data_IF_920433922900
#
_entry.id   IF_920433922900
#
_cell.length_a   1.000
_cell.length_b   1.000
_cell.length_c   1.000
_cell.angle_alpha   90.00
_cell.angle_beta   90.00
_cell.angle_gamma   90.00
#
_symmetry.space_group_name_H-M   'P 1'
#
loop_
_entity.id
_entity.type
_entity.pdbx_description
1 polymer ?
#
# COMPACT_ATOMS: atom_id res chain seq x y z
N UNK A 1 -2.46 -3.82 8.75
CA UNK A 1 -3.15 -3.41 7.65
C UNK A 1 -2.99 -4.12 6.28
N UNK A 2 -3.98 -4.55 5.75
CA UNK A 2 -3.81 -5.47 4.42
C UNK A 2 -4.73 -4.89 3.09
N UNK A 3 -3.78 -4.78 1.73
CA UNK A 3 -4.39 -4.22 0.30
C UNK A 3 -4.81 -5.76 -0.42
N UNK A 4 -5.86 -5.52 -0.61
CA UNK A 4 -6.34 -6.67 -1.91
C UNK A 4 -6.57 -5.78 -2.88
N UNK A 5 -6.43 -6.74 -3.94
CA UNK A 5 -7.08 -6.09 -5.35
C UNK A 5 -8.42 -7.21 -5.56
N UNK A 6 -9.28 -6.33 -5.95
CA UNK A 6 -10.67 -6.84 -6.31
C UNK A 6 -10.77 -7.24 -7.95
N UNK A 7 -10.57 -6.49 -8.38
CA UNK A 7 -10.32 -6.17 -9.86
C UNK A 7 -9.71 -5.22 -10.78
N UNK A 8 -10.11 -5.13 -12.21
CA UNK A 8 -9.59 -3.58 -12.90
C UNK A 8 -10.75 -2.33 -12.56
N UNK A 9 -10.33 -1.28 -12.75
CA UNK A 9 -11.42 -0.37 -13.05
C UNK A 9 -11.91 -0.60 -14.29
N UNK A 10 -11.25 -0.50 -15.36
CA UNK A 10 -11.75 -0.81 -16.91
C UNK A 10 -10.70 -1.18 -17.63
N UNK A 11 -10.69 -2.68 -17.00
CA UNK A 11 -10.05 -3.72 -17.66
C UNK A 11 -10.31 -3.12 -19.71
N UNK A 12 -11.24 -3.09 -20.14
CA UNK A 12 -11.41 -3.08 -21.72
C UNK A 12 -10.87 -1.52 -22.39
N UNK A 13 -10.44 -0.07 -20.97
CA UNK A 13 -10.49 0.77 -21.66
C UNK A 13 -9.41 0.99 -22.80
N UNK A 14 -9.89 2.02 -23.51
CA UNK A 14 -8.10 1.99 -25.03
C UNK A 14 -7.16 2.41 -24.78
N UNK A 15 -7.47 3.36 -23.31
CA UNK A 15 -5.76 4.22 -22.97
C UNK A 15 -5.48 3.04 -22.01
N UNK A 16 -3.72 2.93 -21.93
CA UNK A 16 -3.16 1.63 -21.59
C UNK A 16 -3.30 2.32 -19.88
N UNK A 17 -3.26 3.16 -19.73
CA UNK A 17 -3.17 4.04 -18.38
C UNK A 17 -4.38 3.51 -17.19
N UNK A 18 -5.54 3.88 -17.61
CA UNK A 18 -7.13 3.81 -17.32
C UNK A 18 -7.13 1.78 -16.98
N UNK A 19 -6.74 1.42 -18.22
CA UNK A 19 -6.51 -0.06 -17.96
C UNK A 19 -6.16 -0.72 -17.02
N UNK A 20 -4.36 -0.45 -16.67
CA UNK A 20 -4.43 -0.60 -15.61
C UNK A 20 -4.51 -0.02 -14.24
N UNK A 21 -5.47 1.01 -13.77
CA UNK A 21 -5.90 0.52 -13.00
C UNK A 21 -6.45 -0.10 -11.91
N UNK A 22 -6.39 -0.24 -11.22
CA UNK A 22 -7.40 -1.17 -10.33
C UNK A 22 -7.61 -1.08 -9.07
N UNK A 23 -8.96 -1.92 -8.62
CA UNK A 23 -9.83 -1.42 -7.70
C UNK A 23 -9.29 -2.08 -6.73
N UNK A 24 -9.01 -1.66 -5.45
CA UNK A 24 -8.43 -2.45 -4.21
C UNK A 24 -9.29 -1.97 -2.64
N UNK A 25 -9.21 -3.06 -2.37
CA UNK A 25 -9.43 -2.60 -0.73
C UNK A 25 -8.32 -2.50 0.51
N UNK A 26 -8.49 -2.04 1.29
CA UNK A 26 -7.83 -1.63 2.18
C UNK A 26 -8.44 -1.92 3.50
N UNK A 27 -8.07 -2.97 4.27
CA UNK A 27 -8.04 -3.19 5.61
C UNK A 27 -7.20 -2.75 6.43
N UNK A 28 -7.87 -1.99 7.51
CA UNK A 28 -7.15 -1.55 8.64
C UNK A 28 -7.50 -1.80 10.05
N UNK A 29 -7.01 -2.50 11.05
CA UNK A 29 -6.91 -3.38 12.45
C UNK A 29 -5.65 -2.22 12.99
N UNK A 30 -6.85 -1.47 14.32
CA UNK A 30 -5.76 -0.52 15.14
C UNK A 30 -6.26 -0.41 16.59
N UNK A 31 -5.60 -0.82 17.66
CA UNK A 31 -6.25 -0.19 19.14
C UNK A 31 -7.35 -1.10 19.30
N UNK A 32 -8.00 -2.11 18.34
CA UNK A 32 -9.62 -3.19 18.51
C UNK A 32 -10.00 -2.11 17.91
N UNK A 33 -10.17 -1.45 16.81
CA UNK A 33 -10.93 -0.83 15.65
C UNK A 33 -10.50 -1.21 14.12
N UNK A 34 -11.44 -1.11 13.50
CA UNK A 34 -11.16 -2.04 12.13
C UNK A 34 -12.34 -1.74 10.93
N UNK A 35 -11.43 -0.97 10.30
CA UNK A 35 -11.98 -0.19 8.90
C UNK A 35 -11.52 -0.75 7.75
N UNK A 36 -12.58 -0.96 6.51
CA UNK A 36 -12.41 -1.33 5.61
C UNK A 36 -12.83 -0.27 4.52
N UNK A 37 -12.00 0.27 3.66
CA UNK A 37 -11.78 1.31 2.34
C UNK A 37 -12.27 0.51 1.21
N UNK A 38 -13.38 -0.14 0.71
CA UNK A 38 -13.18 -0.65 -0.43
C UNK A 38 -13.45 1.23 -1.48
N UNK A 39 -13.26 -0.33 -2.79
CA UNK A 39 -12.80 1.02 -3.85
C UNK A 39 -12.04 1.62 -4.61
N UNK A 40 -11.05 1.98 -3.36
CA UNK A 40 -10.02 3.06 -4.18
C UNK A 40 -8.84 2.38 -5.50
N UNK A 41 -8.62 3.29 -5.92
CA UNK A 41 -8.13 3.04 -7.00
C UNK A 41 -6.19 2.88 -7.21
N UNK A 42 -5.80 1.71 -7.75
CA UNK A 42 -4.09 2.32 -7.80
C UNK A 42 -4.08 1.51 -8.76
N UNK A 43 -2.60 2.23 -9.47
CA UNK A 43 -1.95 1.46 -10.73
C UNK A 43 -1.27 0.18 -10.34
N UNK A 44 -1.25 -0.58 -11.46
CA UNK A 44 -0.26 -2.22 -11.77
C UNK A 44 0.98 -1.35 -11.15
N UNK A 45 1.52 -0.43 -11.48
CA UNK A 45 2.62 0.46 -11.60
C UNK A 45 3.01 0.77 -10.24
N UNK A 46 2.17 1.30 -9.23
CA UNK A 46 2.16 1.87 -7.70
C UNK A 46 2.11 0.64 -7.00
N UNK A 47 1.29 -0.73 -7.37
CA UNK A 47 1.22 -2.05 -6.71
C UNK A 47 3.06 -2.40 -6.77
N UNK A 48 3.76 -2.30 -7.75
CA UNK A 48 5.30 -2.91 -8.29
C UNK A 48 6.02 -2.39 -7.38
N UNK A 49 5.97 -0.57 -7.51
CA UNK A 49 6.74 -0.05 -6.96
C UNK A 49 6.90 0.02 -4.85
N UNK A 50 5.49 -0.48 -4.77
CA UNK A 50 5.55 -0.50 -3.26
C UNK A 50 6.14 -1.71 -2.72
N UNK A 51 5.92 -2.95 -3.51
CA UNK A 51 6.82 -4.22 -3.49
C UNK A 51 8.29 -4.49 -3.50
N UNK A 52 8.78 -3.36 -4.37
CA UNK A 52 9.98 -3.22 -4.89
C UNK A 52 10.53 -2.50 -3.43
N UNK A 53 9.76 -1.27 -2.85
CA UNK A 53 10.16 -0.50 -1.85
C UNK A 53 10.49 -1.63 -0.64
N UNK A 54 9.43 -2.50 -0.26
CA UNK A 54 9.66 -3.55 0.81
C UNK A 54 11.04 -4.25 0.22
N UNK A 55 11.10 -4.14 -0.93
CA UNK A 55 12.48 -5.21 -0.82
C UNK A 55 13.87 -4.61 -0.61
N UNK A 56 13.85 -3.38 -0.98
CA UNK A 56 14.80 -2.46 -0.79
C UNK A 56 14.99 -1.78 1.01
N UNK A 57 13.93 -1.61 1.45
CA UNK A 57 13.99 -1.53 2.90
C UNK A 57 14.52 -2.50 3.37
N UNK A 58 14.11 -3.24 2.77
CA UNK A 58 14.42 -4.54 3.73
C UNK A 58 15.84 -4.91 3.88
N UNK A 59 16.92 -4.50 2.64
CA UNK A 59 18.56 -4.55 2.28
C UNK A 59 19.18 -4.17 3.43
N UNK A 60 18.03 -2.98 3.40
CA UNK A 60 19.10 -1.49 4.56
C UNK A 60 19.55 -0.56 4.03
N UNK A 61 19.62 -0.72 2.24
CA UNK A 61 19.08 0.49 1.99
C UNK A 61 18.57 1.61 1.58
N UNK A 62 18.81 2.85 1.83
CA UNK A 62 17.78 4.22 2.04
C UNK A 62 16.88 4.26 0.72
N UNK A 63 16.05 4.45 0.66
CA UNK A 63 14.92 3.99 0.23
C UNK A 63 13.87 5.73 0.40
N UNK A 64 13.49 6.02 -1.04
CA UNK A 64 12.51 7.09 -0.82
C UNK A 64 11.17 6.63 -0.11
N UNK A 65 10.51 7.63 0.46
CA UNK A 65 9.11 7.50 0.33
C UNK A 65 8.37 7.21 -0.84
N UNK A 66 7.38 5.95 -0.49
CA UNK A 66 6.45 5.52 -1.45
C UNK A 66 5.20 6.25 -1.72
N UNK A 67 4.49 7.03 -2.18
CA UNK A 67 2.97 7.60 -2.38
C UNK A 67 2.30 7.14 -3.84
N UNK A 68 1.15 6.42 -2.92
CA UNK A 68 0.07 5.70 -4.06
C UNK A 68 -0.84 7.07 -4.05
N UNK A 69 -1.18 7.53 -4.95
CA UNK A 69 -1.56 8.84 -5.07
C UNK A 69 -3.04 8.71 -4.78
N UNK A 70 -4.13 7.83 -5.55
CA UNK A 70 -5.05 7.11 -4.99
C UNK A 70 -4.56 5.40 -4.62
N UNK A 71 -5.01 5.38 -3.23
CA UNK A 71 -5.60 6.01 -2.30
C UNK A 71 -5.39 6.45 -1.30
N UNK A 72 -4.07 7.98 -1.89
CA UNK A 72 -3.32 8.57 -0.64
C UNK A 72 -2.77 7.83 0.53
N UNK A 73 -2.04 6.86 0.11
CA UNK A 73 -1.36 6.10 1.70
C UNK A 73 0.48 6.52 1.31
N UNK A 74 0.85 6.77 2.58
CA UNK A 74 2.23 7.76 2.17
C UNK A 74 3.10 6.88 2.75
N UNK A 75 4.06 5.96 2.59
CA UNK A 75 4.77 4.89 2.93
C UNK A 75 6.11 5.75 3.42
N UNK A 76 6.58 5.39 4.47
CA UNK A 76 8.04 5.73 4.64
C UNK A 76 8.60 4.52 6.03
N UNK A 77 9.91 4.60 5.63
CA UNK A 77 10.87 3.86 6.77
C UNK A 77 12.15 4.98 7.61
N UNK A 78 11.38 5.09 8.97
CA UNK A 78 12.40 5.86 9.48
C UNK A 78 13.64 5.63 10.38
N UNK A 79 13.65 4.25 10.69
CA UNK A 79 14.61 3.14 11.32
C UNK A 79 14.58 2.15 11.55
N UNK A 80 15.83 1.62 11.58
CA UNK A 80 16.03 0.21 11.72
C UNK A 80 17.05 0.35 13.11
N UNK A 81 16.37 -0.69 13.89
CA UNK A 81 16.91 -0.94 15.35
C UNK A 81 17.11 -2.38 15.48
N UNK A 82 17.78 -2.55 15.46
CA UNK A 82 18.61 -4.20 15.46
C UNK A 82 17.95 -4.50 14.06
N UNK A 83 16.91 -6.14 14.45
CA UNK A 83 16.49 -6.40 13.05
C UNK A 83 15.02 -6.11 12.44
N UNK A 84 14.65 -5.12 13.45
CA UNK A 84 13.05 -4.35 12.97
C UNK A 84 13.32 -2.99 12.64
N UNK A 85 12.17 -2.96 11.48
CA UNK A 85 12.25 -1.64 10.49
C UNK A 85 10.80 -0.56 11.14
N UNK A 86 11.24 0.27 11.41
CA UNK A 86 10.23 1.43 11.78
C UNK A 86 9.11 1.80 10.44
N UNK A 87 8.18 1.39 10.31
CA UNK A 87 7.62 1.24 9.00
C UNK A 87 6.37 2.52 9.34
N UNK A 88 5.78 3.98 8.26
CA UNK A 88 5.38 4.65 9.00
C UNK A 88 3.93 4.62 7.57
N UNK A 89 2.94 4.48 8.00
CA UNK A 89 2.14 4.68 7.20
C UNK A 89 0.96 5.84 7.06
N UNK A 90 1.11 6.61 6.58
CA UNK A 90 0.18 8.00 6.22
C UNK A 90 -0.87 7.63 5.51
N UNK A 91 -2.40 7.79 6.17
CA UNK A 91 -3.55 7.36 5.22
C UNK A 91 -4.04 8.86 4.90
N UNK A 92 -4.23 9.77 4.25
CA UNK A 92 -5.21 10.92 4.08
C UNK A 92 -6.67 10.43 3.17
N UNK A 93 -7.36 11.79 3.04
CA UNK A 93 -8.65 11.73 2.51
C UNK A 93 -9.87 10.70 1.84
N UNK A 94 -9.19 9.61 1.13
CA UNK A 94 -10.22 8.49 1.09
C UNK A 94 -9.38 7.24 1.88
N UNK A 95 -8.15 7.28 1.75
CA UNK A 95 -7.57 5.91 2.65
C UNK A 95 -7.63 6.12 4.02
N UNK A 96 -8.39 7.63 4.93
CA UNK A 96 -8.39 7.56 5.78
C UNK A 96 -9.59 6.51 6.84
N UNK A 97 -9.01 6.16 8.18
CA UNK A 97 -10.44 5.46 8.64
C UNK A 97 -11.58 5.83 8.96
N UNK A 98 -12.48 5.32 8.88
CA UNK A 98 -14.18 5.75 9.06
C UNK A 98 -14.42 6.50 10.40
N UNK A 99 -13.46 5.55 11.36
CA UNK A 99 -14.03 6.24 13.11
C UNK A 99 -12.85 6.87 13.42
N UNK A 100 -12.21 7.94 12.27
CA UNK A 100 -11.53 8.90 12.81
C UNK A 100 -12.90 10.36 12.80
N UNK A 101 -12.41 10.98 13.70
CA UNK A 101 -13.33 11.67 13.65
C UNK A 101 -13.49 13.39 12.40
N UNK A 102 -12.48 13.28 12.22
CA UNK A 102 -12.36 14.51 11.05
C UNK A 102 -11.60 13.51 9.45
N UNK A 103 -12.58 13.50 8.67
CA UNK A 103 -11.74 13.31 7.35
C UNK A 103 -11.16 13.86 6.54
N UNK A 104 -10.75 15.15 7.02
CA UNK A 104 -9.85 15.21 6.51
C UNK A 104 -8.54 15.84 7.45
N UNK A 105 -8.07 15.03 8.70
CA UNK A 105 -7.02 14.80 9.42
C UNK A 105 -6.20 13.97 8.75
N UNK A 106 -4.79 13.99 8.76
CA UNK A 106 -4.37 12.30 7.99
C UNK A 106 -4.12 11.74 9.33
N UNK A 107 -4.15 9.87 8.83
CA UNK A 107 -4.23 9.05 10.07
C UNK A 107 -2.74 8.60 9.72
N UNK A 108 -2.11 8.31 10.48
CA UNK A 108 -0.70 7.93 10.40
C UNK A 108 -0.40 6.39 11.41
N UNK A 109 -0.39 5.34 11.26
CA UNK A 109 0.06 4.21 11.86
C UNK A 109 1.66 3.97 11.91
N UNK A 110 1.99 3.65 12.37
CA UNK A 110 3.36 3.10 12.89
C UNK A 110 3.70 1.71 12.96
N UNK A 111 4.47 0.71 12.46
CA UNK A 111 4.58 -0.56 12.38
C UNK A 111 5.94 -0.86 12.60
N UNK A 112 6.40 -2.30 13.50
CA UNK A 112 7.64 -2.63 13.47
C UNK A 112 7.45 -4.44 12.65
N UNK A 113 8.30 -3.97 11.86
CA UNK A 113 8.42 -5.31 10.95
C UNK A 113 9.74 -5.68 10.84
N UNK A 114 9.71 -7.00 11.45
CA UNK A 114 10.93 -7.81 11.00
C UNK A 114 11.66 -7.70 9.22
N UNK A 115 12.91 -8.32 9.51
CA UNK A 115 13.38 -8.43 8.11
C UNK A 115 12.62 -9.89 7.17
N UNK A 116 12.04 -10.44 7.95
CA UNK A 116 11.28 -11.79 7.17
C UNK A 116 9.82 -11.00 6.49
N UNK A 117 9.03 -10.17 7.69
CA UNK A 117 7.95 -9.44 7.29
C UNK A 117 7.82 -8.66 6.31
N UNK A 118 9.12 -8.45 5.96
CA UNK A 118 9.25 -6.68 4.93
C UNK A 118 9.64 -7.72 3.66
N UNK A 119 10.16 -8.86 3.84
CA UNK A 119 10.16 -10.09 2.48
C UNK A 119 8.97 -10.68 2.14
N UNK A 120 7.86 -11.06 3.07
CA UNK A 120 6.71 -11.89 3.21
C UNK A 120 6.00 -10.68 2.30
N UNK A 121 5.48 -9.52 2.79
CA UNK A 121 4.58 -8.47 2.64
C UNK A 121 5.03 -8.38 1.02
N UNK A 122 6.54 -8.01 1.11
CA UNK A 122 6.89 -7.52 -0.32
C UNK A 122 6.82 -8.95 -1.71
N UNK A 123 6.71 -9.97 -1.32
CA UNK A 123 6.43 -11.24 -2.42
C UNK A 123 4.73 -11.33 -2.08
N UNK A 124 3.82 -10.69 -1.08
CA UNK A 124 2.91 -10.75 -1.12
C UNK A 124 2.06 -9.95 -2.36
N UNK A 125 2.50 -8.68 -2.27
CA UNK A 125 2.38 -7.46 -3.37
C UNK A 125 3.00 -7.98 -4.69
N UNK A 126 4.16 -8.90 -5.15
CA UNK A 126 4.38 -9.51 -6.67
C UNK A 126 3.17 -10.32 -6.35
N UNK A 127 3.12 -10.92 -5.72
CA UNK A 127 1.91 -12.09 -6.20
C UNK A 127 0.59 -11.39 -6.05
N UNK A 128 -0.26 -10.34 -5.92
CA UNK A 128 -0.77 -9.63 -6.32
C UNK A 128 -0.92 -9.08 -8.09
N UNK A 129 0.61 -8.57 -7.82
CA UNK A 129 0.58 -8.55 -9.22
C UNK A 129 0.86 -9.38 -10.01
N UNK A 130 1.13 -10.42 -9.72
CA UNK A 130 1.38 -11.91 -10.97
C UNK A 130 -0.17 -11.98 -11.12
N UNK A 131 -1.35 -11.88 -10.41
CA UNK A 131 -2.47 -12.21 -10.90
C UNK A 131 -3.10 -11.25 -11.29
N UNK A 132 -2.84 -9.85 -11.01
CA UNK A 132 -2.92 -8.85 -11.59
C UNK A 132 -1.87 -7.74 -12.38
N UNK A 133 -1.87 -8.38 -13.93
CA UNK A 133 -0.36 -8.46 -14.55
C UNK A 133 -0.64 -6.79 -15.69
N UNK A 134 0.34 -5.82 -15.74
CA UNK A 134 -0.03 -4.41 -16.95
C UNK A 134 -0.20 -5.41 -17.55
N UNK A 135 -1.44 -4.65 -18.24
CA UNK A 135 -2.33 -5.02 -19.32
C UNK A 135 -1.83 -4.29 -20.60
N UNK A 136 -1.01 -4.87 -22.02
CA UNK A 136 -0.36 -4.54 -22.99
C UNK A 136 -1.32 -3.25 -24.19
#
# INVERSE_FOLDING_TARGET
MTISILDYEDGTAKNRIDRNTLLTSIELQHEGKSSIVTAPVMSTHELSALAHWFELVATGKPAKPVVLQEPCLFFDCHQRVLDKFRLTVRMEAEASPVWTSYYAEPFTMVFWLTYKEMLETAQSLRQLHYNFPTQA
#
